data_IF_146252800618
#
_entry.id   IF_146252800618
#
_cell.length_a   1.000
_cell.length_b   1.000
_cell.length_c   1.000
_cell.angle_alpha   90.00
_cell.angle_beta   90.00
_cell.angle_gamma   90.00
#
_symmetry.space_group_name_H-M   'P 1'
#
loop_
_entity.id
_entity.type
_entity.pdbx_description
1 polymer ?
#
# COMPACT_ATOMS: atom_id res chain seq x y z
N UNK A 1 -53.45 23.20 41.24
CA UNK A 1 -53.31 22.99 39.66
C UNK A 1 -53.17 21.30 39.21
N UNK A 2 -52.82 20.39 40.04
CA UNK A 2 -53.06 18.90 39.34
C UNK A 2 -54.02 18.43 38.85
N UNK A 3 -54.66 18.94 39.79
CA UNK A 3 -56.21 18.54 38.92
C UNK A 3 -57.18 18.90 37.44
N UNK A 4 -56.64 19.74 37.28
CA UNK A 4 -56.72 20.62 35.87
C UNK A 4 -55.80 19.89 34.87
N UNK A 5 -54.77 19.35 35.33
CA UNK A 5 -54.03 18.66 34.40
C UNK A 5 -54.12 17.25 33.67
N UNK A 6 -55.37 16.76 34.90
CA UNK A 6 -56.38 15.26 34.47
C UNK A 6 -57.19 15.46 33.14
N UNK A 7 -57.53 16.75 32.99
CA UNK A 7 -58.96 16.96 31.79
C UNK A 7 -58.34 17.76 30.96
N UNK A 8 -57.62 17.53 30.85
CA UNK A 8 -57.02 18.33 29.32
C UNK A 8 -56.84 17.86 28.22
N UNK A 9 -57.78 17.96 26.97
CA UNK A 9 -57.95 17.81 25.44
C UNK A 9 -56.23 18.17 25.25
N UNK A 10 -55.99 17.08 24.45
CA UNK A 10 -54.21 16.79 23.23
C UNK A 10 -54.07 18.41 22.40
N UNK A 11 -55.68 18.93 22.12
CA UNK A 11 -55.37 20.23 21.67
C UNK A 11 -54.77 21.18 22.90
N UNK A 12 -55.28 21.61 24.32
CA UNK A 12 -55.28 22.25 24.81
C UNK A 12 -53.87 21.93 25.77
N UNK A 13 -53.45 20.59 25.26
CA UNK A 13 -51.86 20.46 25.89
C UNK A 13 -50.90 20.79 25.21
N UNK A 14 -50.95 20.82 24.01
CA UNK A 14 -50.51 20.85 22.87
C UNK A 14 -50.39 22.60 22.31
N UNK A 15 -51.43 23.49 22.86
CA UNK A 15 -51.06 24.51 22.47
C UNK A 15 -50.37 25.30 23.59
N UNK A 16 -50.66 24.72 25.16
CA UNK A 16 -49.27 25.29 25.98
C UNK A 16 -47.99 24.28 25.77
N UNK A 17 -48.16 23.54 25.22
CA UNK A 17 -46.25 23.40 25.16
C UNK A 17 -45.93 23.88 24.19
N UNK A 18 -46.63 24.54 23.18
CA UNK A 18 -46.43 25.30 22.17
C UNK A 18 -45.94 26.65 22.63
N UNK A 19 -46.36 27.46 23.73
CA UNK A 19 -46.48 28.59 24.15
C UNK A 19 -45.18 28.71 25.74
N UNK A 20 -45.27 27.37 26.10
CA UNK A 20 -44.31 27.01 27.31
C UNK A 20 -42.47 26.98 26.35
N UNK A 21 -43.15 26.34 25.20
CA UNK A 21 -41.43 26.53 24.29
C UNK A 21 -41.00 27.52 23.60
N UNK A 22 -42.15 28.82 22.95
CA UNK A 22 -41.60 29.79 22.78
C UNK A 22 -41.23 30.64 24.10
N UNK A 23 -41.83 30.76 24.84
CA UNK A 23 -41.30 31.71 26.43
C UNK A 23 -39.87 31.05 26.84
N UNK A 24 -39.52 29.94 26.81
CA UNK A 24 -38.41 29.54 27.15
C UNK A 24 -37.16 29.77 25.65
N UNK A 25 -37.78 29.87 24.76
CA UNK A 25 -36.70 30.25 23.26
C UNK A 25 -36.36 31.63 23.38
N UNK A 26 -37.53 32.69 23.81
CA UNK A 26 -37.43 33.95 24.46
C UNK A 26 -36.23 34.14 25.42
N UNK A 27 -36.56 33.60 26.37
CA UNK A 27 -35.71 33.74 27.22
C UNK A 27 -34.16 32.57 27.32
N UNK A 28 -34.05 32.09 26.43
CA UNK A 28 -32.43 31.63 25.51
C UNK A 28 -32.18 32.71 25.15
N UNK A 29 -32.82 33.33 24.09
CA UNK A 29 -32.69 34.67 23.68
C UNK A 29 -32.13 35.82 23.85
N UNK A 30 -32.59 36.13 25.58
CA UNK A 30 -32.10 36.71 25.92
C UNK A 30 -31.27 37.09 27.65
N UNK A 31 -30.38 35.34 26.93
CA UNK A 31 -29.64 35.08 28.11
C UNK A 31 -28.52 35.56 28.15
N UNK A 32 -27.62 36.37 29.09
CA UNK A 32 -26.73 36.82 29.29
C UNK A 32 -25.49 35.79 29.19
N UNK A 33 -24.34 35.71 29.18
CA UNK A 33 -23.29 35.16 28.97
C UNK A 33 -23.05 34.14 29.86
N UNK A 34 -22.72 34.87 30.87
CA UNK A 34 -23.04 34.45 32.65
C UNK A 34 -23.96 33.31 32.59
N UNK A 35 -25.33 33.69 32.96
CA UNK A 35 -26.65 32.69 32.85
C UNK A 35 -26.51 31.55 31.98
N UNK A 36 -26.00 31.83 30.60
CA UNK A 36 -25.90 30.81 29.82
C UNK A 36 -25.22 29.71 30.40
N UNK A 37 -23.63 30.44 30.88
CA UNK A 37 -22.27 29.33 31.26
C UNK A 37 -23.10 28.56 32.69
N UNK A 38 -23.35 29.47 33.07
CA UNK A 38 -24.52 28.89 34.31
C UNK A 38 -25.36 27.75 34.90
N UNK A 39 -26.14 28.14 33.10
CA UNK A 39 -27.27 26.74 33.24
C UNK A 39 -26.72 25.94 32.69
N UNK A 40 -25.16 26.10 31.30
CA UNK A 40 -24.89 24.22 31.00
C UNK A 40 -24.04 24.30 32.00
N UNK A 41 -23.61 24.74 33.11
CA UNK A 41 -23.06 23.29 34.55
C UNK A 41 -23.96 23.50 35.25
N UNK A 42 -25.23 24.06 35.58
CA UNK A 42 -25.99 23.05 36.50
C UNK A 42 -26.79 21.70 35.57
N UNK A 43 -26.89 21.93 34.14
CA UNK A 43 -27.42 20.93 33.18
C UNK A 43 -26.27 19.88 33.19
N UNK A 44 -25.36 20.09 33.12
CA UNK A 44 -24.08 19.17 32.90
C UNK A 44 -24.02 18.48 34.38
N UNK A 45 -24.26 18.70 35.88
CA UNK A 45 -23.93 18.36 36.94
C UNK A 45 -25.18 17.35 36.95
N UNK A 46 -26.27 17.75 36.72
CA UNK A 46 -27.67 17.10 36.64
C UNK A 46 -27.76 15.55 35.71
N UNK A 47 -26.90 15.47 34.34
CA UNK A 47 -25.87 14.49 33.89
C UNK A 47 -25.14 13.68 34.38
N UNK A 48 -24.34 14.40 35.08
CA UNK A 48 -23.78 13.46 35.44
C UNK A 48 -24.09 12.89 36.92
N UNK A 49 -24.53 13.41 37.80
CA UNK A 49 -25.49 12.90 38.82
C UNK A 49 -26.42 11.68 38.34
N UNK A 50 -27.33 11.84 37.22
CA UNK A 50 -28.13 11.17 36.81
C UNK A 50 -26.78 9.69 36.28
N UNK A 51 -26.06 9.67 35.42
CA UNK A 51 -25.10 8.92 34.86
C UNK A 51 -24.44 8.32 36.45
N UNK A 52 -24.21 8.72 37.33
CA UNK A 52 -23.84 7.94 38.35
C UNK A 52 -24.72 6.78 39.17
N UNK A 53 -25.74 7.51 39.22
CA UNK A 53 -27.26 6.90 39.64
C UNK A 53 -27.77 5.46 38.86
N UNK A 54 -27.19 5.24 37.41
CA UNK A 54 -28.02 4.89 36.33
C UNK A 54 -27.58 3.31 36.57
N UNK A 55 -28.64 2.77 36.74
CA UNK A 55 -28.87 1.10 36.46
C UNK A 55 -27.78 0.80 35.54
N UNK A 56 -27.51 -1.08 35.57
CA UNK A 56 -26.69 -1.56 34.40
C UNK A 56 -27.46 -1.42 33.00
N UNK A 57 -28.70 -2.13 33.18
CA UNK A 57 -29.56 -2.59 32.28
C UNK A 57 -29.99 -0.43 31.62
N UNK A 58 -29.87 0.45 32.39
CA UNK A 58 -30.21 2.03 31.52
C UNK A 58 -28.97 2.25 31.04
N UNK A 59 -28.03 1.41 31.99
CA UNK A 59 -26.59 2.31 30.89
C UNK A 59 -26.12 1.24 29.91
N UNK A 60 -26.77 0.18 29.58
CA UNK A 60 -26.64 -0.79 28.33
C UNK A 60 -27.89 -0.57 27.50
N UNK A 61 -29.00 -0.11 27.65
CA UNK A 61 -29.80 0.73 26.79
C UNK A 61 -29.53 2.06 26.37
N UNK A 62 -29.34 3.13 27.53
CA UNK A 62 -28.14 4.42 26.72
C UNK A 62 -26.89 4.20 26.12
N UNK A 63 -26.18 3.29 26.09
CA UNK A 63 -25.55 2.94 25.22
C UNK A 63 -25.59 2.77 23.82
N UNK A 64 -26.75 1.37 23.61
CA UNK A 64 -26.92 1.01 22.96
C UNK A 64 -27.51 2.04 22.22
N UNK A 65 -28.47 3.00 22.57
CA UNK A 65 -29.30 4.03 21.99
C UNK A 65 -28.49 5.00 21.34
N UNK A 66 -27.48 5.34 21.97
CA UNK A 66 -26.29 6.24 21.38
C UNK A 66 -25.43 5.90 20.16
N UNK A 67 -24.96 4.38 20.59
CA UNK A 67 -24.53 3.74 19.29
C UNK A 67 -25.22 4.05 17.48
N UNK A 68 -26.78 3.59 17.99
CA UNK A 68 -27.81 3.70 16.95
C UNK A 68 -28.12 4.99 16.26
N UNK A 69 -28.30 5.77 17.03
CA UNK A 69 -27.90 7.42 16.93
C UNK A 69 -26.38 7.45 15.79
N UNK A 70 -25.45 7.13 16.17
CA UNK A 70 -23.73 7.38 15.66
C UNK A 70 -24.27 6.61 14.62
N UNK A 71 -24.61 5.53 14.30
CA UNK A 71 -25.02 4.39 13.09
C UNK A 71 -25.77 5.18 12.03
N UNK A 72 -26.92 6.11 12.07
CA UNK A 72 -28.01 6.49 11.85
C UNK A 72 -27.00 7.81 11.30
N UNK A 73 -26.82 8.94 12.12
CA UNK A 73 -25.86 9.83 11.58
C UNK A 73 -24.50 9.47 10.65
N UNK A 74 -24.34 8.58 10.87
CA UNK A 74 -23.33 8.34 9.91
C UNK A 74 -23.67 7.54 8.55
N UNK A 75 -24.35 7.06 8.55
CA UNK A 75 -25.31 6.35 7.22
C UNK A 75 -25.82 7.86 6.48
N UNK A 76 -26.34 8.96 7.07
CA UNK A 76 -26.64 10.14 6.01
C UNK A 76 -25.38 11.07 6.09
N UNK A 77 -24.25 10.93 6.15
CA UNK A 77 -23.40 11.79 6.33
C UNK A 77 -23.03 12.06 4.74
N UNK A 78 -22.96 13.32 4.35
CA UNK A 78 -22.15 13.33 2.96
C UNK A 78 -20.63 13.32 2.54
N UNK A 79 -19.88 13.49 1.41
CA UNK A 79 -18.80 13.28 1.16
C UNK A 79 -18.12 14.17 2.41
N UNK A 80 -18.12 15.47 2.04
CA UNK A 80 -17.34 16.24 2.79
C UNK A 80 -17.64 15.97 4.06
N UNK A 81 -18.30 15.93 5.00
CA UNK A 81 -18.68 15.80 6.51
C UNK A 81 -17.83 14.60 6.87
N UNK A 82 -17.70 13.24 6.01
CA UNK A 82 -17.11 12.38 5.99
C UNK A 82 -15.93 12.14 6.09
N UNK A 83 -15.33 13.09 5.40
CA UNK A 83 -13.70 13.14 4.59
C UNK A 83 -13.32 14.04 6.12
N UNK A 84 -14.16 14.95 6.81
CA UNK A 84 -14.21 15.95 7.44
C UNK A 84 -13.78 15.40 9.12
N UNK A 85 -14.68 14.09 9.36
CA UNK A 85 -14.66 13.34 10.48
C UNK A 85 -13.10 12.34 10.26
N UNK A 86 -12.86 12.03 9.38
CA UNK A 86 -11.95 11.19 8.81
C UNK A 86 -10.45 11.66 9.52
N UNK A 87 -10.38 13.05 8.68
CA UNK A 87 -9.38 13.62 9.23
C UNK A 87 -8.93 14.45 10.65
N UNK A 88 -10.32 14.43 11.12
CA UNK A 88 -10.06 14.87 12.44
C UNK A 88 -9.63 13.73 13.57
N UNK A 89 -11.01 12.57 12.87
CA UNK A 89 -10.15 10.92 13.52
C UNK A 89 -8.61 10.92 13.54
N UNK A 90 -8.44 11.33 12.43
CA UNK A 90 -6.53 10.56 12.41
C UNK A 90 -5.95 11.95 12.83
N UNK A 91 -6.26 13.28 13.04
CA UNK A 91 -5.67 14.23 13.71
C UNK A 91 -5.51 13.89 15.39
N UNK A 92 -6.42 13.62 15.80
CA UNK A 92 -6.62 13.19 17.19
C UNK A 92 -5.97 12.16 18.01
N UNK A 93 -6.17 10.87 16.81
CA UNK A 93 -4.99 9.66 17.14
C UNK A 93 -3.60 9.77 16.56
N UNK A 94 -3.23 11.12 15.56
CA UNK A 94 -1.75 11.66 15.80
C UNK A 94 -1.31 12.26 17.35
N UNK A 95 -2.22 13.03 17.49
CA UNK A 95 -1.65 13.83 18.86
C UNK A 95 -1.60 13.05 20.11
N UNK A 96 -2.80 11.93 20.61
CA UNK A 96 -2.99 10.70 21.19
C UNK A 96 -1.75 9.85 21.34
N UNK A 97 -0.88 9.83 20.29
CA UNK A 97 -0.07 9.14 19.62
C UNK A 97 1.56 9.50 20.18
N UNK A 98 1.52 11.01 19.52
CA UNK A 98 2.95 11.91 20.35
C UNK A 98 2.49 12.36 21.83
N UNK A 99 1.85 12.40 22.31
CA UNK A 99 1.33 12.46 23.79
C UNK A 99 1.57 11.22 25.01
N UNK A 100 1.78 9.61 23.52
CA UNK A 100 1.52 8.22 24.55
C UNK A 100 3.37 7.99 25.64
N UNK A 101 3.13 7.48 26.62
CA UNK A 101 4.42 7.28 27.47
C UNK A 101 4.80 6.13 26.87
N UNK A 102 6.19 5.85 27.57
CA UNK A 102 6.58 4.73 26.88
C UNK A 102 6.18 3.45 27.36
N UNK A 103 5.18 3.10 28.22
CA UNK A 103 4.35 2.28 29.10
C UNK A 103 3.17 2.07 28.04
N UNK A 104 2.55 2.68 27.90
CA UNK A 104 1.70 3.51 26.89
C UNK A 104 1.35 2.64 25.49
N UNK A 105 3.10 3.26 24.67
CA UNK A 105 3.17 2.66 23.81
C UNK A 105 3.52 1.00 23.66
N UNK A 106 4.52 0.88 24.45
CA UNK A 106 4.39 -0.53 24.89
C UNK A 106 3.57 -1.71 24.83
N UNK A 107 2.47 -1.19 25.80
CA UNK A 107 1.29 -1.51 25.99
C UNK A 107 0.18 -2.01 24.55
N UNK A 108 0.18 -0.19 23.93
CA UNK A 108 -0.62 -0.46 22.65
C UNK A 108 0.11 -1.52 21.18
N UNK A 109 1.46 -1.79 21.46
CA UNK A 109 2.29 -2.15 20.15
C UNK A 109 1.71 -4.39 21.12
N UNK A 110 1.76 -4.24 21.87
CA UNK A 110 1.45 -5.64 22.54
C UNK A 110 0.15 -5.93 21.67
N UNK A 111 -0.96 -5.37 22.59
CA UNK A 111 -1.88 -6.23 21.80
C UNK A 111 -2.11 -5.51 20.20
N UNK A 112 -1.51 -4.76 19.63
CA UNK A 112 -1.57 -4.77 18.14
C UNK A 112 -0.73 -5.71 17.61
N UNK A 113 0.19 -6.79 18.13
CA UNK A 113 0.92 -8.23 18.15
C UNK A 113 -0.15 -9.30 18.16
N UNK A 114 -0.67 -9.43 19.60
CA UNK A 114 -1.76 -9.98 20.01
C UNK A 114 -2.58 -10.45 19.09
N UNK A 115 -3.25 -9.55 18.76
CA UNK A 115 -4.56 -9.01 17.48
C UNK A 115 -4.14 -9.84 16.16
N UNK A 116 -2.72 -9.12 16.03
CA UNK A 116 -1.91 -10.13 14.67
C UNK A 116 -1.94 -11.65 14.39
N UNK A 117 -1.32 -12.24 15.86
CA UNK A 117 -1.42 -13.20 16.16
C UNK A 117 -2.57 -14.40 16.15
N UNK A 118 -3.44 -13.52 16.75
CA UNK A 118 -4.90 -14.03 16.70
C UNK A 118 -5.70 -14.37 15.49
N UNK A 119 -5.38 -13.46 14.53
CA UNK A 119 -5.26 -13.64 12.66
C UNK A 119 -4.52 -14.61 11.72
N UNK A 120 -3.34 -14.67 12.70
CA UNK A 120 -2.76 -16.04 12.07
C UNK A 120 -2.83 -17.31 12.21
N UNK A 121 -4.13 -18.29 11.82
CA UNK A 121 -4.72 -19.09 12.84
C UNK A 121 -3.81 -20.44 12.20
N UNK A 122 -3.08 -20.16 11.78
CA UNK A 122 -2.11 -21.59 11.42
C UNK A 122 -0.36 -21.27 11.49
N UNK A 123 0.07 -21.07 12.11
CA UNK A 123 1.71 -20.96 12.46
C UNK A 123 2.17 -21.78 11.18
N UNK A 124 1.91 -23.26 10.84
CA UNK A 124 2.44 -24.44 10.03
C UNK A 124 1.75 -23.93 8.65
N UNK A 125 0.59 -23.02 8.18
CA UNK A 125 0.35 -22.80 6.75
C UNK A 125 1.67 -21.24 6.79
N UNK A 126 1.76 -20.41 7.45
CA UNK A 126 2.92 -19.34 7.40
C UNK A 126 3.92 -20.08 7.37
N UNK A 127 4.41 -21.08 8.23
CA UNK A 127 5.80 -21.86 7.86
C UNK A 127 6.37 -22.62 7.18
N UNK A 128 5.10 -22.88 6.20
CA UNK A 128 5.06 -24.05 4.85
C UNK A 128 5.20 -22.67 3.68
N UNK A 129 4.39 -21.97 3.95
CA UNK A 129 4.15 -21.04 2.78
C UNK A 129 5.55 -20.09 2.76
N UNK A 130 6.43 -19.91 3.91
CA UNK A 130 7.90 -19.01 3.61
C UNK A 130 8.60 -19.72 3.57
N UNK A 131 8.50 -20.70 3.62
CA UNK A 131 9.47 -22.09 3.23
C UNK A 131 9.57 -22.62 1.86
N UNK A 132 8.57 -22.46 1.38
CA UNK A 132 8.13 -22.65 -0.34
C UNK A 132 9.05 -21.62 -0.87
N UNK A 133 10.25 -22.74 -1.93
CA UNK A 133 10.70 -21.54 -2.38
C UNK A 133 10.99 -21.87 -3.96
N UNK A 134 11.31 -21.11 -4.93
CA UNK A 134 11.21 -20.90 -6.27
C UNK A 134 12.05 -21.58 -7.21
N UNK A 135 12.01 -23.42 -7.15
CA UNK A 135 12.91 -24.26 -7.01
C UNK A 135 12.64 -25.06 -8.69
N UNK A 136 11.33 -24.98 -8.82
CA UNK A 136 11.18 -25.23 -10.27
C UNK A 136 11.45 -24.87 -11.34
N UNK A 137 11.78 -25.52 -11.90
CA UNK A 137 11.74 -24.12 -13.65
C UNK A 137 11.07 -25.04 -14.67
N UNK A 138 10.27 -23.43 -15.40
CA UNK A 138 9.78 -23.98 -16.70
C UNK A 138 10.55 -24.43 -17.70
N UNK A 139 9.75 -25.34 -18.00
CA UNK A 139 10.67 -26.47 -19.42
C UNK A 139 11.10 -25.43 -20.66
N UNK A 140 9.85 -24.47 -20.76
CA UNK A 140 10.12 -24.01 -22.29
C UNK A 140 11.54 -22.55 -22.22
N UNK A 141 10.79 -21.61 -20.97
CA UNK A 141 11.93 -20.13 -20.66
C UNK A 141 12.82 -20.87 -19.68
N UNK A 142 12.93 -21.43 -18.82
CA UNK A 142 14.08 -22.01 -17.48
C UNK A 142 13.97 -21.25 -16.49
N UNK A 143 12.42 -20.18 -16.48
CA UNK A 143 12.35 -19.36 -15.52
C UNK A 143 12.21 -20.34 -14.02
N UNK A 144 12.96 -19.96 -13.20
CA UNK A 144 12.38 -20.13 -11.92
C UNK A 144 11.59 -19.73 -11.40
N UNK A 145 10.37 -20.55 -10.72
CA UNK A 145 8.85 -20.27 -10.13
C UNK A 145 8.66 -21.07 -8.93
N UNK A 146 8.17 -20.47 -8.23
CA UNK A 146 7.19 -21.63 -7.01
C UNK A 146 6.79 -22.33 -7.96
N UNK A 147 6.03 -23.28 -6.91
CA UNK A 147 4.95 -24.40 -7.49
C UNK A 147 3.90 -24.22 -8.24
N UNK A 148 3.14 -23.69 -7.11
CA UNK A 148 1.95 -22.56 -8.17
C UNK A 148 1.94 -22.09 -8.78
N UNK A 149 2.79 -21.83 -9.75
CA UNK A 149 2.86 -20.80 -10.67
C UNK A 149 3.20 -21.65 -11.85
N UNK A 150 3.64 -22.70 -11.84
CA UNK A 150 4.09 -23.95 -13.01
C UNK A 150 2.74 -24.77 -13.22
N UNK A 151 2.19 -25.20 -14.08
CA UNK A 151 1.18 -25.68 -14.36
C UNK A 151 1.36 -27.08 -15.79
N UNK A 152 1.26 -28.55 -15.91
CA UNK A 152 1.19 -29.02 -16.37
C UNK A 152 0.49 -28.84 -17.60
N UNK A 153 1.34 -29.10 -18.88
CA UNK A 153 0.84 -28.54 -19.98
C UNK A 153 0.64 -29.70 -21.35
N UNK A 154 -0.26 -30.52 -21.44
CA UNK A 154 -0.12 -31.46 -21.85
C UNK A 154 0.08 -31.54 -23.64
N UNK A 155 1.14 -32.09 -24.73
CA UNK A 155 0.96 -31.77 -25.93
C UNK A 155 -0.18 -32.39 -26.52
N UNK A 156 -1.07 -31.98 -26.81
CA UNK A 156 -1.79 -32.63 -28.32
C UNK A 156 -1.38 -32.66 -29.78
N UNK A 157 -0.83 -31.68 -30.14
CA UNK A 157 -0.58 -31.61 -31.35
C UNK A 157 1.11 -31.33 -31.28
N UNK A 158 1.86 -31.36 -32.06
CA UNK A 158 3.10 -31.39 -32.45
C UNK A 158 3.38 -29.63 -32.61
N UNK A 159 4.32 -28.85 -32.01
CA UNK A 159 4.43 -27.63 -32.32
C UNK A 159 5.62 -27.50 -32.91
N UNK A 160 5.37 -26.64 -34.50
CA UNK A 160 6.81 -26.27 -35.36
C UNK A 160 7.71 -25.80 -34.95
N UNK A 161 7.81 -24.94 -33.63
CA UNK A 161 9.11 -24.44 -33.34
C UNK A 161 9.88 -24.92 -31.58
N UNK A 162 8.92 -25.62 -31.37
CA UNK A 162 9.66 -26.93 -30.18
C UNK A 162 10.64 -27.71 -30.51
N UNK A 163 12.05 -27.49 -29.66
CA UNK A 163 12.70 -28.13 -29.67
C UNK A 163 12.55 -30.01 -29.90
N UNK A 164 13.37 -30.94 -30.45
CA UNK A 164 13.35 -32.09 -30.55
C UNK A 164 12.91 -32.98 -29.55
N UNK A 165 13.54 -32.38 -27.89
CA UNK A 165 14.02 -32.66 -26.95
C UNK A 165 12.33 -32.54 -25.82
N UNK A 166 11.87 -31.31 -26.11
CA UNK A 166 10.65 -31.25 -25.57
C UNK A 166 9.26 -31.63 -26.46
N UNK A 167 9.82 -31.61 -27.54
CA UNK A 167 8.10 -32.37 -28.87
C UNK A 167 8.30 -33.68 -28.27
N UNK A 168 9.64 -34.41 -27.65
CA UNK A 168 8.97 -35.85 -27.49
C UNK A 168 8.44 -35.92 -25.94
N UNK A 169 8.23 -34.79 -25.19
CA UNK A 169 8.01 -35.10 -23.82
C UNK A 169 6.09 -35.08 -24.04
N UNK A 170 5.25 -35.82 -23.09
CA UNK A 170 3.40 -36.12 -23.66
C UNK A 170 3.57 -34.88 -23.02
N UNK A 171 3.79 -35.03 -21.66
CA UNK A 171 3.48 -33.78 -20.44
C UNK A 171 4.43 -32.36 -20.92
N UNK A 172 4.66 -31.25 -20.44
CA UNK A 172 5.56 -29.68 -20.39
C UNK A 172 4.73 -29.29 -18.95
N UNK A 173 6.15 -29.17 -18.48
CA UNK A 173 6.09 -27.85 -16.87
C UNK A 173 6.29 -26.50 -17.09
N UNK A 174 5.38 -25.95 -17.23
CA UNK A 174 5.37 -24.27 -17.91
C UNK A 174 4.79 -23.19 -16.93
N UNK A 175 5.66 -22.20 -16.23
CA UNK A 175 4.91 -21.07 -16.07
C UNK A 175 3.10 -20.41 -16.90
N UNK A 176 2.61 -20.22 -16.16
CA UNK A 176 1.65 -19.28 -16.88
C UNK A 176 1.66 -18.33 -17.94
N UNK A 177 2.75 -17.62 -18.38
CA UNK A 177 2.83 -16.98 -19.57
C UNK A 177 3.28 -18.34 -20.97
N UNK A 178 3.58 -18.90 -20.59
CA UNK A 178 4.33 -20.11 -21.23
C UNK A 178 2.98 -20.89 -21.92
N UNK A 179 2.12 -21.40 -20.85
CA UNK A 179 1.16 -22.36 -21.03
C UNK A 179 0.00 -21.24 -21.15
N UNK A 180 -0.43 -20.35 -21.34
CA UNK A 180 -1.07 -19.15 -22.41
C UNK A 180 -0.59 -19.09 -23.90
N UNK A 181 0.73 -18.98 -23.92
CA UNK A 181 1.17 -19.15 -25.42
C UNK A 181 1.69 -20.62 -26.44
N UNK A 182 1.35 -21.77 -25.64
CA UNK A 182 1.15 -22.71 -25.90
C UNK A 182 -0.08 -23.35 -26.16
N UNK A 183 -0.76 -22.68 -25.32
CA UNK A 183 -2.45 -22.62 -25.84
C UNK A 183 -3.04 -21.84 -26.93
N UNK A 184 -2.42 -21.03 -26.91
CA UNK A 184 -2.59 -20.41 -28.47
C UNK A 184 -1.78 -20.93 -29.36
N UNK A 185 -2.64 -21.20 -30.74
CA UNK A 185 -2.23 -21.60 -31.67
C UNK A 185 -1.04 -20.75 -32.86
N UNK A 186 -0.09 -20.33 -31.74
CA UNK A 186 1.11 -19.48 -32.73
C UNK A 186 1.81 -20.73 -33.31
N UNK A 187 2.74 -20.00 -34.40
CA UNK A 187 3.68 -20.73 -35.19
C UNK A 187 4.87 -20.30 -35.11
N UNK A 188 5.55 -19.78 -33.81
CA UNK A 188 6.42 -19.44 -33.41
C UNK A 188 6.83 -19.43 -32.12
N UNK A 189 7.98 -19.61 -31.19
CA UNK A 189 8.43 -19.77 -30.09
C UNK A 189 8.06 -18.44 -29.13
N UNK A 190 7.58 -18.57 -27.80
CA UNK A 190 7.78 -17.55 -27.27
C UNK A 190 9.05 -16.38 -27.35
N UNK A 191 8.85 -15.00 -26.61
CA UNK A 191 10.05 -14.40 -26.69
C UNK A 191 11.56 -14.80 -25.80
N UNK A 192 11.13 -15.52 -24.64
CA UNK A 192 12.11 -15.98 -23.66
C UNK A 192 12.23 -17.00 -23.50
N UNK A 193 12.32 -17.95 -24.65
CA UNK A 193 12.89 -19.47 -24.78
C UNK A 193 13.90 -19.65 -24.25
N UNK A 194 14.50 -20.37 -23.44
CA UNK A 194 15.91 -20.73 -23.53
C UNK A 194 16.65 -21.56 -24.66
N UNK A 195 16.17 -21.78 -25.52
CA UNK A 195 16.94 -21.57 -26.93
C UNK A 195 16.58 -20.42 -28.09
N UNK A 196 16.21 -19.07 -27.50
CA UNK A 196 16.26 -18.23 -28.40
C UNK A 196 17.26 -17.66 -28.24
N UNK A 197 18.67 -18.33 -27.56
CA UNK A 197 20.25 -17.90 -27.36
C UNK A 197 20.22 -16.23 -27.60
N UNK A 198 19.64 -15.51 -26.31
CA UNK A 198 19.27 -14.51 -25.59
C UNK A 198 20.45 -14.03 -25.49
N UNK A 199 21.90 -14.64 -25.71
CA UNK A 199 23.38 -14.42 -24.73
C UNK A 199 23.91 -13.31 -25.73
N UNK A 200 24.20 -12.18 -24.73
CA UNK A 200 24.72 -10.76 -26.22
C UNK A 200 25.89 -10.62 -26.71
N UNK A 201 26.70 -12.03 -26.33
CA UNK A 201 28.17 -12.19 -26.97
C UNK A 201 28.98 -11.35 -25.62
N UNK A 202 29.97 -11.57 -25.39
CA UNK A 202 31.37 -11.13 -24.91
C UNK A 202 31.32 -9.40 -25.05
N UNK A 203 31.39 -8.66 -24.19
CA UNK A 203 31.47 -6.90 -24.49
C UNK A 203 32.71 -6.74 -25.01
N UNK A 204 32.75 -5.68 -25.63
CA UNK A 204 34.13 -5.32 -26.59
C UNK A 204 35.12 -4.38 -25.47
N UNK A 205 35.97 -4.45 -25.67
CA UNK A 205 37.02 -3.43 -24.70
C UNK A 205 37.58 -2.20 -24.55
N UNK A 206 36.18 -2.13 -26.01
CA UNK A 206 36.14 -0.11 -25.79
C UNK A 206 35.03 -0.06 -25.26
N UNK A 207 33.90 -0.94 -24.88
CA UNK A 207 32.86 -0.20 -23.76
C UNK A 207 33.15 -0.88 -22.56
N UNK A 208 34.31 -2.07 -21.96
CA UNK A 208 34.53 -2.49 -20.95
C UNK A 208 35.52 -1.34 -19.89
N UNK A 209 36.53 -1.04 -20.82
CA UNK A 209 37.45 0.40 -20.69
C UNK A 209 36.71 1.45 -20.10
N UNK A 210 34.85 1.88 -20.10
CA UNK A 210 34.68 2.94 -20.30
C UNK A 210 34.50 2.94 -18.06
N UNK A 211 34.23 3.97 -17.80
CA UNK A 211 34.28 4.64 -16.17
C UNK A 211 32.38 4.37 -16.50
N UNK A 212 31.64 4.72 -15.01
CA UNK A 212 30.56 4.95 -15.22
C UNK A 212 29.86 5.96 -15.49
N UNK A 213 30.47 7.03 -15.40
CA UNK A 213 29.70 8.73 -15.94
C UNK A 213 30.06 8.34 -17.45
N UNK A 214 31.18 7.68 -18.11
CA UNK A 214 30.88 7.61 -19.54
C UNK A 214 30.15 6.73 -19.56
N UNK A 215 29.48 5.62 -19.87
CA UNK A 215 29.21 4.43 -19.88
C UNK A 215 27.71 4.95 -19.80
N UNK A 216 27.39 5.71 -19.01
CA UNK A 216 25.62 6.53 -18.98
C UNK A 216 25.82 7.46 -20.26
N UNK A 217 26.80 8.43 -20.67
CA UNK A 217 26.88 9.04 -21.77
C UNK A 217 26.57 8.44 -23.02
N UNK A 218 26.72 6.98 -23.20
CA UNK A 218 26.50 6.30 -24.27
C UNK A 218 24.75 5.76 -23.96
N UNK A 219 24.79 5.08 -23.17
CA UNK A 219 23.44 4.35 -22.83
C UNK A 219 22.21 5.57 -23.37
N UNK A 220 21.51 4.68 -24.40
CA UNK A 220 19.95 5.49 -25.03
C UNK A 220 18.86 5.24 -24.44
N UNK A 221 18.88 4.51 -23.18
CA UNK A 221 17.67 4.24 -22.03
C UNK A 221 18.56 4.27 -20.96
N UNK A 222 18.17 5.00 -19.59
CA UNK A 222 18.75 4.86 -18.57
C UNK A 222 17.50 4.40 -17.37
N UNK A 223 17.48 3.52 -17.11
CA UNK A 223 16.83 2.91 -16.39
C UNK A 223 16.27 4.08 -14.82
N UNK A 224 15.33 4.26 -14.41
CA UNK A 224 15.13 4.90 -13.46
C UNK A 224 14.03 4.03 -12.75
N UNK A 225 14.57 3.77 -10.88
CA UNK A 225 13.57 3.48 -10.57
C UNK A 225 12.71 4.02 -9.00
N UNK A 226 11.96 4.09 -8.93
CA UNK A 226 11.58 5.26 -8.26
C UNK A 226 10.92 4.44 -6.94
N UNK A 227 11.92 4.84 -6.12
CA UNK A 227 11.14 3.98 -4.78
C UNK A 227 10.62 5.38 -3.35
N UNK A 228 9.20 4.55 -3.24
CA UNK A 228 8.46 5.78 -2.48
C UNK A 228 8.64 5.29 -0.90
N UNK A 229 8.97 5.82 -0.12
CA UNK A 229 8.53 5.81 1.22
C UNK A 229 7.31 6.35 1.40
N UNK A 230 6.26 5.27 1.84
CA UNK A 230 5.15 5.97 2.30
C UNK A 230 5.06 6.12 3.92
N UNK A 231 4.91 7.49 4.38
CA UNK A 231 4.49 7.81 5.82
C UNK A 231 3.13 7.81 6.20
N UNK A 232 3.03 6.24 6.87
CA UNK A 232 1.90 5.73 7.23
C UNK A 232 1.82 4.88 7.81
N UNK A 233 1.30 3.87 8.70
CA UNK A 233 0.92 2.71 9.95
C UNK A 233 0.78 1.70 8.40
N UNK A 234 0.07 1.68 7.91
CA UNK A 234 -0.18 0.88 6.08
C UNK A 234 0.14 1.59 4.48
N UNK A 235 1.48 1.38 4.24
CA UNK A 235 1.70 1.73 2.75
C UNK A 235 1.35 0.98 2.10
N UNK A 236 0.06 2.27 1.13
CA UNK A 236 -1.26 1.97 0.66
C UNK A 236 -1.47 1.03 -0.34
N UNK A 237 -2.99 0.82 -0.56
CA UNK A 237 -3.51 -0.12 -1.27
C UNK A 237 -3.28 0.38 -2.91
N UNK A 238 -2.84 -0.56 -3.42
CA UNK A 238 -3.13 -0.73 -4.73
C UNK A 238 -2.55 0.11 -6.12
N UNK A 239 -1.32 -0.46 -6.78
CA UNK A 239 -0.66 -0.33 -8.17
C UNK A 239 -1.50 -0.71 -9.07
N UNK A 240 -1.96 -0.55 -9.88
CA UNK A 240 -2.51 -0.97 -11.21
C UNK A 240 -1.06 -1.39 -12.22
N UNK A 241 -0.29 -2.16 -12.06
CA UNK A 241 1.11 -2.96 -13.06
C UNK A 241 1.42 -4.20 -12.65
N UNK A 242 2.72 -4.50 -13.52
CA UNK A 242 3.33 -5.59 -12.69
C UNK A 242 4.30 -4.92 -11.50
N UNK A 243 3.70 -5.35 -10.41
CA UNK A 243 4.31 -4.86 -9.03
C UNK A 243 4.96 -6.29 -8.62
N UNK A 244 6.40 -6.24 -8.51
CA UNK A 244 6.34 -7.69 -7.45
C UNK A 244 6.57 -7.23 -6.04
N UNK A 245 5.50 -7.65 -5.30
CA UNK A 245 5.95 -7.11 -3.94
C UNK A 245 7.06 -8.06 -3.10
N UNK A 246 7.68 -7.86 -2.15
CA UNK A 246 8.40 -8.72 -1.62
C UNK A 246 8.38 -7.94 0.31
N UNK A 247 7.72 -9.06 0.94
CA UNK A 247 8.05 -8.30 2.70
C UNK A 247 9.59 -8.43 2.98
N UNK A 248 10.03 -7.51 2.93
CA UNK A 248 11.09 -7.20 3.03
C UNK A 248 11.59 -6.20 3.74
N UNK A 249 12.47 -6.39 5.12
CA UNK A 249 12.95 -5.56 6.44
C UNK A 249 13.07 -4.08 5.26
N UNK A 250 13.11 -2.97 5.08
CA UNK A 250 13.54 -2.03 4.68
C UNK A 250 15.16 -1.22 5.00
N UNK A 251 15.61 -1.80 5.70
CA UNK A 251 16.99 -1.92 6.24
C UNK A 251 18.03 -2.83 5.90
N UNK A 252 17.48 -3.77 5.73
CA UNK A 252 17.69 -5.05 4.98
C UNK A 252 18.12 -4.51 3.03
N UNK A 253 16.39 -4.25 2.83
CA UNK A 253 16.83 -4.04 1.17
C UNK A 253 17.73 -3.28 1.11
N UNK A 254 17.52 -1.66 2.27
CA UNK A 254 18.82 -0.67 1.58
C UNK A 254 20.17 -1.09 1.59
N UNK A 255 20.29 -1.85 2.49
CA UNK A 255 21.44 -2.82 2.35
C UNK A 255 22.14 -3.41 1.09
N UNK A 256 21.30 -4.52 1.14
CA UNK A 256 21.69 -5.06 -0.33
C UNK A 256 20.96 -5.17 -1.46
N UNK A 257 20.24 -3.89 -1.40
CA UNK A 257 19.87 -3.80 -3.23
C UNK A 257 20.49 -3.67 -3.49
N UNK A 258 21.90 -2.81 -3.77
CA UNK A 258 23.26 -3.09 -4.07
C UNK A 258 23.52 -4.73 -5.43
N UNK A 259 23.11 -5.83 -4.63
CA UNK A 259 23.41 -6.89 -4.49
C UNK A 259 22.07 -7.61 -5.26
N UNK A 260 20.67 -7.08 -4.81
CA UNK A 260 19.73 -7.58 -5.63
C UNK A 260 19.07 -7.27 -6.79
N UNK A 261 19.77 -6.48 -7.16
CA UNK A 261 19.46 -5.50 -8.79
C UNK A 261 20.02 -6.74 -9.78
N UNK A 262 19.87 -7.23 -11.22
CA UNK A 262 20.22 -7.43 -12.16
C UNK A 262 21.53 -6.70 -12.58
N UNK A 263 22.05 -5.84 -12.16
CA UNK A 263 23.26 -4.96 -12.33
C UNK A 263 23.50 -4.22 -11.07
N UNK A 264 25.19 -4.25 -10.63
CA UNK A 264 25.54 -3.79 -9.59
C UNK A 264 25.02 -2.54 -8.73
N UNK A 265 24.60 -2.23 -7.71
CA UNK A 265 24.41 -0.53 -7.46
C UNK A 265 25.85 0.41 -7.85
N UNK A 266 26.85 0.26 -8.31
CA UNK A 266 27.78 1.03 -9.22
C UNK A 266 27.31 1.06 -10.33
N UNK A 267 26.64 0.18 -11.14
CA UNK A 267 26.13 0.53 -12.37
C UNK A 267 24.87 0.72 -12.77
N UNK A 268 23.72 1.20 -11.34
CA UNK A 268 23.01 2.10 -11.59
C UNK A 268 23.30 3.21 -11.00
N UNK A 269 23.14 4.38 -11.49
CA UNK A 269 23.17 5.69 -10.63
C UNK A 269 21.68 5.59 -9.51
N UNK A 270 22.28 5.17 -8.04
CA UNK A 270 21.18 5.42 -7.39
C UNK A 270 21.01 6.85 -6.68
N UNK A 271 20.66 7.18 -6.88
CA UNK A 271 19.90 9.09 -6.79
C UNK A 271 19.02 8.78 -5.64
N UNK A 272 19.49 8.55 -4.17
CA UNK A 272 18.05 8.97 -3.31
C UNK A 272 18.00 10.18 -3.00
N UNK A 273 17.20 10.76 -3.52
CA UNK A 273 16.39 11.84 -3.79
C UNK A 273 15.55 12.15 -2.25
N UNK A 274 16.34 11.82 -0.99
CA UNK A 274 15.49 11.99 -0.04
C UNK A 274 15.19 13.87 -0.10
N UNK A 275 13.84 14.46 0.03
CA UNK A 275 13.29 15.52 0.46
C UNK A 275 13.63 15.99 1.55
N UNK A 276 14.31 15.95 2.17
CA UNK A 276 15.21 17.04 3.05
C UNK A 276 15.84 18.01 2.47
N UNK A 277 15.65 19.52 2.59
CA UNK A 277 16.24 20.59 2.63
C UNK A 277 17.56 20.89 2.57
N UNK A 278 18.68 19.97 3.09
CA UNK A 278 19.81 19.64 3.28
C UNK A 278 20.86 18.95 3.09
N UNK A 279 20.84 18.16 1.84
CA UNK A 279 21.71 17.02 1.47
C UNK A 279 22.05 18.11 0.14
N UNK A 280 23.54 18.74 -0.01
CA UNK A 280 24.03 19.30 -0.67
C UNK A 280 25.36 18.19 -1.02
N UNK A 281 25.05 16.88 -1.60
CA UNK A 281 26.51 16.29 -2.04
C UNK A 281 26.36 16.62 -3.68
N UNK A 282 27.33 17.19 -4.02
CA UNK A 282 28.12 17.45 -4.85
C UNK A 282 29.08 16.23 -5.44
N UNK A 283 28.97 15.40 -6.45
CA UNK A 283 30.33 14.52 -6.80
C UNK A 283 30.84 15.03 -8.20
N UNK A 284 32.08 15.63 -8.42
CA UNK A 284 32.24 16.10 -9.62
C UNK A 284 32.91 14.55 -10.35
N UNK A 285 32.78 14.50 -11.58
CA UNK A 285 33.41 13.08 -12.26
C UNK A 285 34.11 14.13 -13.40
N UNK A 286 35.76 13.31 -13.40
CA UNK A 286 36.09 13.67 -14.41
C UNK A 286 36.18 13.11 -16.20
N UNK A 287 35.36 13.12 -16.97
CA UNK A 287 35.24 12.36 -18.01
C UNK A 287 36.04 11.99 -19.11
N UNK A 288 36.35 11.48 -19.48
CA UNK A 288 37.59 11.45 -21.06
C UNK A 288 36.74 11.07 -22.09
N UNK A 289 36.49 12.16 -22.50
CA UNK A 289 35.81 12.16 -23.96
C UNK A 289 36.18 11.13 -25.22
N UNK A 290 37.69 11.02 -25.14
CA UNK A 290 38.02 10.15 -25.76
C UNK A 290 37.69 9.47 -25.79
N UNK A 291 37.67 8.64 -25.13
CA UNK A 291 37.39 6.97 -24.66
C UNK A 291 35.81 6.53 -24.95
N UNK A 292 34.93 8.02 -24.61
CA UNK A 292 33.15 8.19 -24.58
C UNK A 292 33.21 8.27 -26.37
N UNK A 293 33.87 8.44 -26.89
CA UNK A 293 33.75 9.23 -28.41
C UNK A 293 34.17 7.59 -29.35
N UNK A 294 35.85 6.96 -28.90
CA UNK A 294 35.61 5.55 -29.62
C UNK A 294 35.06 4.22 -29.28
N UNK A 295 34.31 4.21 -28.14
CA UNK A 295 33.17 3.60 -27.67
C UNK A 295 32.20 3.66 -28.37
N UNK A 296 31.43 5.02 -28.92
CA UNK A 296 30.16 5.17 -29.78
C UNK A 296 30.53 5.36 -31.01
N UNK A 297 31.73 5.33 -31.51
CA UNK A 297 32.18 4.78 -33.13
C UNK A 297 32.16 3.43 -33.46
N UNK A 298 32.76 2.69 -31.82
CA UNK A 298 32.52 1.05 -31.99
C UNK A 298 30.74 0.93 -31.99
N UNK A 299 30.33 1.23 -31.10
CA UNK A 299 28.83 1.22 -31.06
C UNK A 299 27.62 1.31 -32.01
N UNK A 300 28.29 2.54 -33.11
CA UNK A 300 27.68 3.35 -34.26
C UNK A 300 27.98 1.73 -35.11
N UNK A 301 28.67 1.39 -35.78
CA UNK A 301 29.67 0.64 -36.54
C UNK A 301 29.10 -1.04 -36.03
N UNK A 302 29.16 -1.38 -35.05
CA UNK A 302 28.83 -2.69 -34.97
C UNK A 302 27.14 -3.00 -34.16
N UNK A 303 26.60 -1.92 -33.29
CA UNK A 303 25.25 -2.12 -32.85
C UNK A 303 24.14 -1.49 -33.37
N UNK A 304 22.72 -1.89 -34.41
CA UNK A 304 21.85 -1.42 -34.86
C UNK A 304 21.26 -0.83 -34.88
N UNK A 305 21.00 -0.32 -33.19
CA UNK A 305 20.47 0.38 -32.24
C UNK A 305 21.22 1.78 -32.27
N UNK A 306 22.70 1.96 -32.91
CA UNK A 306 23.26 3.10 -32.89
C UNK A 306 23.28 3.75 -34.47
N UNK A 307 23.14 3.13 -35.21
CA UNK A 307 23.20 3.41 -36.57
C UNK A 307 22.53 4.87 -36.83
N UNK A 308 21.43 5.02 -35.99
CA UNK A 308 20.53 6.45 -36.44
C UNK A 308 21.01 7.33 -35.39
N UNK A 309 21.95 7.63 -34.78
CA UNK A 309 22.44 8.52 -33.96
C UNK A 309 23.24 9.71 -34.78
#
# INVERSE_FOLDING_TARGET
MARARLIKTVDAHSFRLANDAQRYALARANETANEHISRLASDALRHAQARATETADEHISRRASDALRHAQTRAIENTEVHISRLESDRLRHSELRARETSQEREARLRRQREAYVLLVTDEVDFNTTINTFCDKCCDICQKKCYPNQLVKYRLTLPKSYLPLELSAKKDLLVCHRCNMHLKRSKSHAPSKVHWNNLLPGDISVEIVALIEPERRLLQRIIPYVKVIEFPCRFGQYGFKGHVTLFALDIFEVSEKLPEMLPRSSTDVGIVVTETLENLNVSSDYNILLDRVYKALDWLIANNPLYKRM
#
